data_IF_717930436332
#
_entry.id   IF_717930436332
#
_cell.length_a   1.000
_cell.length_b   1.000
_cell.length_c   1.000
_cell.angle_alpha   90.00
_cell.angle_beta   90.00
_cell.angle_gamma   90.00
#
_symmetry.space_group_name_H-M   'P 1'
#
loop_
_entity.id
_entity.type
_entity.pdbx_description
1 polymer ?
#
# COMPACT_ATOMS: atom_id res chain seq x y z
N UNK A 1 15.41 -16.04 -8.85
CA UNK A 1 13.85 -16.16 -8.18
C UNK A 1 13.16 -16.85 -8.70
N UNK A 2 12.43 -17.49 -8.56
CA UNK A 2 11.89 -18.59 -8.61
C UNK A 2 10.23 -18.29 -7.63
N UNK A 3 8.95 -18.69 -8.55
CA UNK A 3 7.45 -18.94 -7.75
C UNK A 3 7.69 -17.78 -6.30
N UNK A 4 7.66 -18.31 -5.47
CA UNK A 4 6.63 -17.01 -4.03
C UNK A 4 7.80 -16.37 -3.89
N UNK A 5 8.75 -16.68 -3.99
CA UNK A 5 9.95 -14.81 -3.61
C UNK A 5 9.98 -14.20 -4.81
N UNK A 6 9.78 -14.43 -5.97
CA UNK A 6 9.14 -13.26 -7.04
C UNK A 6 7.84 -12.44 -6.85
N UNK A 7 6.66 -13.52 -5.99
CA UNK A 7 5.29 -13.12 -5.55
C UNK A 7 6.04 -12.22 -4.61
N UNK A 8 6.08 -12.70 -3.51
CA UNK A 8 7.08 -11.70 -2.36
C UNK A 8 7.64 -10.15 -3.02
N UNK A 9 8.53 -10.64 -3.68
CA UNK A 9 9.33 -9.06 -4.24
C UNK A 9 8.49 -8.28 -5.13
N UNK A 10 7.68 -8.82 -5.76
CA UNK A 10 6.65 -7.75 -6.06
C UNK A 10 5.49 -7.11 -5.31
N UNK A 11 5.13 -8.16 -4.12
CA UNK A 11 4.41 -7.31 -3.11
C UNK A 11 5.40 -6.26 -2.28
N UNK A 12 6.28 -6.66 -1.93
CA UNK A 12 7.15 -5.77 -1.28
C UNK A 12 7.82 -4.17 -1.75
N UNK A 13 8.25 -4.74 -3.21
CA UNK A 13 8.26 -3.38 -3.87
C UNK A 13 6.84 -2.19 -4.47
N UNK A 14 5.82 -3.13 -4.48
CA UNK A 14 4.50 -2.39 -5.19
C UNK A 14 4.15 -2.04 -3.33
N UNK A 15 4.03 -2.49 -2.45
CA UNK A 15 3.07 -1.69 -1.11
C UNK A 15 4.23 -1.17 -0.80
N UNK A 16 5.54 -1.02 -0.66
CA UNK A 16 6.58 -0.03 -0.54
C UNK A 16 6.59 1.34 -1.23
N UNK A 17 6.52 1.36 -2.55
CA UNK A 17 6.05 2.47 -3.47
C UNK A 17 4.86 2.96 -2.33
N UNK A 18 3.52 2.30 -2.74
CA UNK A 18 2.47 2.76 -2.39
C UNK A 18 2.19 3.80 -1.02
N UNK A 19 2.89 2.68 -0.05
CA UNK A 19 3.60 3.26 1.54
C UNK A 19 4.33 4.87 1.38
N UNK A 20 5.47 5.40 0.68
CA UNK A 20 5.99 5.47 0.40
C UNK A 20 5.05 7.15 0.09
N UNK A 21 3.99 6.86 -1.38
CA UNK A 21 3.31 7.61 -2.01
C UNK A 21 2.38 8.18 -0.83
N UNK A 22 1.70 7.48 0.01
CA UNK A 22 0.59 8.01 1.33
C UNK A 22 1.62 8.77 2.27
N UNK A 23 2.63 8.42 2.67
CA UNK A 23 3.70 9.43 3.43
C UNK A 23 3.76 11.00 2.88
N UNK A 24 4.41 10.67 0.95
CA UNK A 24 4.20 12.16 0.31
C UNK A 24 2.94 13.17 0.79
N UNK A 25 1.78 11.96 0.58
CA UNK A 25 0.48 12.60 -0.07
C UNK A 25 0.52 13.35 1.45
N UNK A 26 0.72 13.08 2.70
CA UNK A 26 0.43 14.17 4.03
C UNK A 26 1.42 14.80 4.03
N UNK A 27 2.35 14.71 3.50
CA UNK A 27 3.72 15.86 3.85
C UNK A 27 3.09 17.38 3.01
N UNK A 28 2.38 16.87 1.77
CA UNK A 28 1.95 17.59 0.92
C UNK A 28 0.78 18.04 1.08
N UNK A 29 -0.35 17.38 1.87
CA UNK A 29 -1.36 18.20 2.42
C UNK A 29 -0.84 19.13 3.53
N UNK A 30 0.22 18.69 4.34
CA UNK A 30 0.69 19.48 5.70
C UNK A 30 1.25 20.67 5.14
N UNK A 31 1.53 20.89 3.98
CA UNK A 31 1.46 22.15 3.33
C UNK A 31 0.86 22.89 1.92
N UNK A 32 -0.43 22.53 2.57
CA UNK A 32 -1.37 23.13 1.82
C UNK A 32 -1.41 22.83 0.41
N UNK A 33 -0.52 21.65 0.19
CA UNK A 33 -1.10 21.34 -1.56
C UNK A 33 -1.67 20.07 -1.66
N UNK A 34 -2.65 20.82 -2.13
CA UNK A 34 -3.87 18.99 -1.68
C UNK A 34 -3.68 18.53 -3.07
N UNK A 35 -3.81 19.42 -4.41
CA UNK A 35 -3.36 18.40 -5.81
C UNK A 35 -2.16 17.58 -5.90
N UNK A 36 -1.18 17.96 -5.05
CA UNK A 36 -0.33 17.02 -4.78
C UNK A 36 -0.33 15.93 -4.25
N UNK A 37 -1.19 16.40 -3.03
CA UNK A 37 -2.11 15.22 -1.77
C UNK A 37 -2.47 13.76 -2.47
N UNK A 38 -3.76 14.69 -3.19
CA UNK A 38 -4.63 13.53 -4.31
C UNK A 38 -3.78 12.88 -5.18
N UNK A 39 -3.34 13.33 -5.96
CA UNK A 39 -2.15 12.81 -6.89
C UNK A 39 -1.02 11.62 -6.73
N UNK A 40 -0.24 12.13 -5.27
CA UNK A 40 0.30 11.12 -4.48
C UNK A 40 -0.90 9.76 -3.44
N UNK A 41 -1.97 10.54 -3.52
CA UNK A 41 -3.13 9.18 -3.25
C UNK A 41 -3.46 8.49 -4.19
N UNK A 42 -3.37 8.78 -5.18
CA UNK A 42 -3.99 8.36 -6.05
C UNK A 42 -2.58 7.02 -7.10
N UNK A 43 -1.42 7.72 -7.18
CA UNK A 43 -0.29 7.08 -7.28
C UNK A 43 0.22 5.82 -6.63
N UNK A 44 -0.59 5.90 -5.08
CA UNK A 44 -0.37 5.03 -3.76
C UNK A 44 -1.32 4.03 -4.20
N UNK A 45 -2.84 4.32 -4.32
CA UNK A 45 -3.89 3.13 -4.65
C UNK A 45 -3.19 2.23 -6.09
N UNK A 46 -2.93 2.94 -6.83
CA UNK A 46 -2.66 2.31 -8.37
C UNK A 46 -1.36 0.69 -8.15
N UNK A 47 -0.36 1.32 -7.13
CA UNK A 47 0.54 0.55 -6.62
C UNK A 47 0.32 -0.44 -5.21
N UNK A 48 -0.60 -0.12 -4.31
CA UNK A 48 -1.24 -0.78 -3.55
C UNK A 48 -2.30 -2.04 -4.21
N UNK A 49 -2.75 -1.62 -5.11
CA UNK A 49 -4.06 -2.40 -6.04
C UNK A 49 -3.46 -3.60 -6.36
N UNK A 50 -1.90 -3.39 -7.19
CA UNK A 50 -1.17 -3.86 -7.73
C UNK A 50 -0.63 -5.04 -6.83
N UNK A 51 -0.13 -4.49 -6.11
CA UNK A 51 0.58 -5.83 -4.93
C UNK A 51 -0.75 -6.36 -4.18
N UNK A 52 -1.68 -6.04 -3.87
CA UNK A 52 -2.89 -6.50 -3.25
C UNK A 52 -3.13 -7.91 -4.21
N UNK A 53 -3.43 -7.67 -5.33
CA UNK A 53 -3.67 -8.62 -6.47
C UNK A 53 -2.59 -9.60 -6.42
N UNK A 54 -1.48 -9.52 -6.18
CA UNK A 54 -0.69 -10.58 -6.12
C UNK A 54 -0.73 -11.44 -4.82
N UNK A 55 -1.22 -11.25 -3.36
CA UNK A 55 -1.47 -11.31 -1.99
C UNK A 55 -2.83 -12.48 -1.98
N UNK A 56 -3.53 -11.63 -2.83
CA UNK A 56 -5.25 -12.10 -3.32
C UNK A 56 -5.16 -13.83 -4.03
N UNK A 57 -4.36 -13.50 -5.20
CA UNK A 57 -3.80 -14.82 -5.65
C UNK A 57 -3.78 -15.86 -4.78
N UNK A 58 -2.32 -15.36 -4.19
CA UNK A 58 -2.21 -16.22 -3.30
C UNK A 58 -2.90 -17.21 -2.65
N UNK A 59 -3.91 -16.17 -1.99
CA UNK A 59 -4.85 -16.45 -0.49
C UNK A 59 -6.33 -17.75 -1.21
N UNK A 60 -6.32 -17.28 -2.70
CA UNK A 60 -7.04 -18.07 -3.86
C UNK A 60 -6.69 -19.35 -4.13
N UNK A 61 -5.18 -19.31 -4.03
CA UNK A 61 -4.64 -20.85 -4.80
C UNK A 61 -4.47 -21.83 -3.41
N UNK A 62 -4.14 -21.48 -1.69
CA UNK A 62 -4.16 -21.60 -0.50
C UNK A 62 -5.62 -22.56 -0.41
N UNK A 63 -6.79 -21.37 -0.99
CA UNK A 63 -8.37 -22.17 -0.87
C UNK A 63 -8.60 -23.04 -1.25
N UNK A 64 -7.61 -23.29 -3.02
CA UNK A 64 -7.87 -24.34 -3.78
C UNK A 64 -7.03 -25.52 -3.39
N UNK A 65 -6.45 -25.31 -2.20
CA UNK A 65 -5.95 -26.74 -1.69
C UNK A 65 -4.60 -26.85 -2.13
N UNK A 66 -3.84 -25.80 -3.02
CA UNK A 66 -2.45 -26.12 -2.80
C UNK A 66 -1.74 -25.43 -1.70
N UNK A 67 -0.64 -25.86 -1.28
CA UNK A 67 0.32 -25.85 -0.51
C UNK A 67 1.23 -24.43 -0.62
N UNK A 68 1.20 -22.76 0.08
CA UNK A 68 1.77 -21.83 -0.83
C UNK A 68 2.66 -21.90 0.15
N UNK A 69 2.73 -22.56 0.97
CA UNK A 69 4.27 -22.59 1.60
C UNK A 69 5.04 -21.45 2.47
N UNK A 70 3.94 -20.82 3.49
CA UNK A 70 4.38 -19.62 4.17
C UNK A 70 5.36 -19.84 4.58
N UNK A 71 6.55 -18.59 4.26
CA UNK A 71 7.89 -18.11 4.70
C UNK A 71 8.49 -17.02 5.33
N UNK A 72 9.23 -16.51 5.67
CA UNK A 72 9.72 -15.42 6.37
C UNK A 72 9.21 -13.99 5.47
N UNK A 73 9.67 -14.35 4.06
CA UNK A 73 9.90 -13.07 3.39
C UNK A 73 8.10 -12.78 2.69
N UNK A 74 7.31 -14.43 2.70
CA UNK A 74 5.73 -13.66 2.10
C UNK A 74 5.34 -13.17 3.87
N UNK A 75 5.66 -13.63 4.76
CA UNK A 75 5.41 -12.39 5.84
C UNK A 75 5.51 -10.81 5.72
N UNK A 76 7.13 -10.90 5.95
CA UNK A 76 7.36 -9.48 5.89
C UNK A 76 6.81 -8.49 4.70
N UNK A 77 6.50 -9.56 2.94
CA UNK A 77 5.81 -8.81 2.24
C UNK A 77 4.10 -8.31 2.72
N UNK A 78 3.41 -9.08 3.26
CA UNK A 78 2.16 -9.48 3.95
C UNK A 78 2.31 -8.04 4.93
N UNK A 79 3.21 -8.17 5.56
CA UNK A 79 3.51 -6.77 6.73
C UNK A 79 3.21 -5.75 6.48
N UNK A 80 4.34 -5.45 5.01
CA UNK A 80 4.25 -4.27 4.23
C UNK A 80 2.91 -3.81 3.66
N UNK A 81 2.21 -4.64 3.30
CA UNK A 81 1.17 -4.36 2.39
C UNK A 81 0.10 -3.75 3.66
N UNK A 82 -0.13 -4.50 4.83
CA UNK A 82 -0.92 -3.97 6.47
C UNK A 82 -0.45 -2.76 6.74
N UNK A 83 0.81 -2.30 6.69
CA UNK A 83 1.68 -1.06 7.09
C UNK A 83 1.39 -0.07 6.08
N UNK A 84 0.84 -0.39 4.40
CA UNK A 84 0.48 0.39 3.76
C UNK A 84 -0.94 0.47 3.50
N UNK A 85 -1.40 -0.23 3.79
CA UNK A 85 -3.43 -0.11 4.22
C UNK A 85 -4.03 1.22 4.86
N UNK A 86 -3.20 0.61 6.29
CA UNK A 86 -2.85 1.45 7.23
C UNK A 86 -2.82 2.96 7.39
N UNK A 87 -1.44 3.23 6.56
CA UNK A 87 -1.08 4.25 5.93
C UNK A 87 -2.01 5.25 5.07
N UNK A 88 -2.63 4.66 4.52
CA UNK A 88 -3.85 5.20 3.40
C UNK A 88 -4.57 5.84 4.02
N UNK A 89 -5.24 4.64 5.18
CA UNK A 89 -6.65 5.41 6.18
C UNK A 89 -5.81 6.53 6.85
N UNK A 90 -4.97 6.55 7.60
CA UNK A 90 -4.83 7.62 7.66
C UNK A 90 -4.27 8.67 7.12
N UNK A 91 -3.78 8.75 5.99
CA UNK A 91 -3.26 9.81 5.11
C UNK A 91 -4.50 10.62 4.61
N UNK A 92 -5.67 9.76 4.48
CA UNK A 92 -6.92 10.03 4.14
C UNK A 92 -7.28 10.90 5.08
N UNK A 93 -7.61 10.66 5.61
CA UNK A 93 -8.32 11.63 7.28
C UNK A 93 -7.60 12.58 7.94
N UNK A 94 -6.25 12.64 7.88
CA UNK A 94 -4.99 13.62 7.78
C UNK A 94 -5.11 14.46 6.94
N UNK A 95 -5.53 14.44 5.81
CA UNK A 95 -5.46 15.03 4.66
C UNK A 95 -7.09 15.93 4.42
N UNK A 96 -8.24 15.08 4.73
CA UNK A 96 -9.14 15.81 5.33
C UNK A 96 -9.27 17.05 6.72
N UNK A 97 -8.67 16.27 7.52
CA UNK A 97 -8.02 17.05 8.87
C UNK A 97 -7.37 18.77 8.13
N UNK A 98 -6.09 18.36 7.29
CA UNK A 98 -5.58 19.80 7.03
C UNK A 98 -6.75 20.47 5.83
N UNK A 99 -7.03 20.11 5.01
CA UNK A 99 -8.71 20.70 4.07
C UNK A 99 -9.52 21.67 5.20
N UNK A 100 -9.97 21.09 6.18
CA UNK A 100 -10.69 21.59 7.55
C UNK A 100 -9.98 22.99 7.90
N UNK A 101 -8.88 22.55 8.36
CA UNK A 101 -7.92 23.70 9.21
C UNK A 101 -7.85 24.77 8.39
N UNK A 102 -7.52 24.98 6.97
CA UNK A 102 -7.31 25.58 5.99
C UNK A 102 -8.40 26.54 5.68
N UNK A 103 -9.39 26.05 5.86
CA UNK A 103 -10.99 26.63 5.44
C UNK A 103 -11.64 27.43 6.35
N UNK A 104 -10.43 27.89 7.58
CA UNK A 104 -11.15 28.77 8.34
C UNK A 104 -10.28 30.27 8.41
#
# INVERSE_FOLDING_TARGET
MEGLELVSFEMISRHGSARSSFVEAIRAARNGDFALAEKKMAEGEEDFLAGHQAHARLIQEEAAGKDVGVNLLLTHAADLMMSAETLKIIATELIEMYKKQGAR
#
